data_IF_298475952027
#
_entry.id   IF_298475952027
#
_cell.length_a   1.000
_cell.length_b   1.000
_cell.length_c   1.000
_cell.angle_alpha   90.00
_cell.angle_beta   90.00
_cell.angle_gamma   90.00
#
_symmetry.space_group_name_H-M   'P 1'
#
loop_
_entity.id
_entity.type
_entity.pdbx_description
1 polymer ?
#
# COMPACT_ATOMS: atom_id res chain seq x y z
N UNK A 1 -35.91 -21.04 -1.04
CA UNK A 1 -35.84 -22.28 -0.66
C UNK A 1 -34.46 -22.72 -0.96
N UNK A 2 -33.53 -22.13 -1.73
CA UNK A 2 -32.16 -23.04 -2.25
C UNK A 2 -31.30 -22.54 -1.46
N UNK A 3 -31.26 -21.20 -1.08
CA UNK A 3 -30.10 -21.04 0.25
C UNK A 3 -30.23 -21.85 1.56
N UNK A 4 -31.70 -21.94 1.71
CA UNK A 4 -31.48 -22.87 3.39
C UNK A 4 -31.09 -23.94 2.99
N UNK A 5 -31.60 -24.91 2.07
CA UNK A 5 -31.11 -26.23 1.67
C UNK A 5 -29.25 -25.87 1.51
N UNK A 6 -28.68 -25.39 1.10
CA UNK A 6 -27.16 -25.12 0.88
C UNK A 6 -26.59 -24.86 2.41
N UNK A 7 -27.33 -24.24 3.07
CA UNK A 7 -26.61 -24.15 4.61
C UNK A 7 -26.54 -24.92 5.27
N UNK A 8 -27.74 -25.82 5.06
CA UNK A 8 -28.03 -27.39 5.81
C UNK A 8 -27.56 -28.12 5.37
N UNK A 9 -27.00 -27.77 3.89
CA UNK A 9 -25.87 -29.16 3.51
C UNK A 9 -24.63 -28.77 3.73
N UNK A 10 -24.11 -27.56 3.82
CA UNK A 10 -22.65 -27.27 4.28
C UNK A 10 -22.41 -27.08 3.06
N UNK A 11 -22.77 -26.06 2.65
CA UNK A 11 -22.46 -25.76 1.10
C UNK A 11 -22.81 -23.83 1.48
N UNK A 12 -21.75 -23.48 0.88
CA UNK A 12 -21.30 -21.81 1.45
C UNK A 12 -21.18 -21.43 0.16
N UNK A 13 -21.55 -19.83 -0.27
CA UNK A 13 -21.68 -19.21 -0.94
C UNK A 13 -20.29 -18.69 -1.41
N UNK A 14 -18.66 -18.11 -1.61
CA UNK A 14 -18.19 -17.86 -1.76
C UNK A 14 -17.58 -17.22 -3.31
N UNK A 15 -16.55 -16.15 -2.89
CA UNK A 15 -16.56 -16.15 -4.53
C UNK A 15 -14.95 -16.83 -4.76
N UNK A 16 -15.29 -17.17 -6.01
CA UNK A 16 -13.86 -17.93 -6.80
C UNK A 16 -12.38 -17.28 -6.34
N UNK A 17 -11.61 -17.93 -6.18
CA UNK A 17 -10.22 -18.05 -5.77
C UNK A 17 -9.79 -18.03 -7.26
N UNK A 18 -8.48 -16.49 -7.52
CA UNK A 18 -7.51 -17.05 -9.02
C UNK A 18 -6.49 -17.79 -8.53
N UNK A 19 -6.50 -18.99 -9.21
CA UNK A 19 -5.23 -20.00 -9.38
C UNK A 19 -4.11 -19.06 -9.95
N UNK A 20 -3.10 -19.67 -9.88
CA UNK A 20 -1.92 -19.26 -10.90
C UNK A 20 -1.46 -20.82 -11.57
N UNK A 21 -1.34 -20.76 -12.92
CA UNK A 21 -1.00 -21.80 -13.43
C UNK A 21 0.59 -22.52 -13.21
N UNK A 22 1.30 -21.72 -13.02
CA UNK A 22 2.68 -21.87 -13.01
C UNK A 22 2.86 -21.23 -12.13
N UNK A 23 3.75 -21.65 -10.72
CA UNK A 23 4.69 -21.21 -9.97
C UNK A 23 5.51 -20.39 -10.23
N UNK A 24 5.96 -19.36 -9.36
CA UNK A 24 7.76 -18.31 -9.92
C UNK A 24 8.55 -19.87 -9.47
N UNK A 25 9.38 -19.82 -10.70
CA UNK A 25 10.75 -20.69 -11.10
C UNK A 25 11.55 -20.13 -9.65
N UNK A 26 11.88 -18.98 -9.61
CA UNK A 26 12.18 -18.55 -8.50
C UNK A 26 11.94 -18.25 -6.71
N UNK A 27 10.52 -18.73 -6.81
CA UNK A 27 10.15 -18.50 -5.56
C UNK A 27 10.69 -18.70 -4.39
N UNK A 28 11.32 -19.49 -4.05
CA UNK A 28 12.17 -19.90 -2.85
C UNK A 28 13.37 -19.06 -3.00
N UNK A 29 13.82 -18.73 -3.94
CA UNK A 29 15.30 -18.24 -3.75
C UNK A 29 14.74 -16.74 -3.17
N UNK A 30 13.88 -16.16 -4.12
CA UNK A 30 13.14 -14.58 -3.43
C UNK A 30 13.13 -14.81 -2.35
N UNK A 31 12.25 -15.69 -2.08
CA UNK A 31 11.68 -15.66 -0.11
C UNK A 31 12.75 -15.85 0.40
N UNK A 32 13.86 -16.50 0.33
CA UNK A 32 15.18 -16.87 1.32
C UNK A 32 15.65 -15.64 1.54
N UNK A 33 15.82 -14.86 0.12
CA UNK A 33 16.67 -13.33 0.52
C UNK A 33 15.79 -11.89 1.02
N UNK A 34 14.59 -12.34 0.79
CA UNK A 34 13.35 -11.73 1.89
C UNK A 34 13.37 -12.06 3.04
N UNK A 35 13.73 -13.60 3.61
CA UNK A 35 13.51 -13.57 4.83
C UNK A 35 15.00 -13.47 5.33
N UNK A 36 16.11 -13.55 4.34
CA UNK A 36 17.54 -12.76 5.41
C UNK A 36 17.30 -11.93 5.77
N UNK A 37 16.89 -10.83 4.35
CA UNK A 37 17.11 -9.51 4.88
C UNK A 37 15.89 -8.65 5.92
N UNK A 38 15.21 -9.86 6.26
CA UNK A 38 14.30 -8.93 7.46
C UNK A 38 14.67 -9.65 8.64
N UNK A 39 15.62 -10.83 9.03
CA UNK A 39 16.33 -11.35 10.21
C UNK A 39 17.46 -10.55 10.31
N UNK A 40 18.07 -9.60 9.48
CA UNK A 40 19.47 -8.93 9.44
C UNK A 40 19.00 -7.48 9.64
N UNK A 41 17.75 -6.96 10.25
CA UNK A 41 16.58 -5.61 10.22
C UNK A 41 17.73 -4.86 11.43
N UNK A 42 17.80 -3.96 10.89
CA UNK A 42 18.56 -2.73 12.10
C UNK A 42 18.56 -1.49 12.13
N UNK A 43 18.75 -0.48 12.62
CA UNK A 43 18.76 0.31 12.50
C UNK A 43 19.86 1.10 11.11
N UNK A 44 20.97 0.34 11.17
CA UNK A 44 21.86 0.49 9.86
C UNK A 44 21.60 0.30 8.97
N UNK A 45 20.81 -1.27 8.96
CA UNK A 45 20.11 -2.23 7.81
C UNK A 45 19.00 -1.85 7.29
N UNK A 46 17.85 -0.89 7.79
CA UNK A 46 16.51 -1.14 7.41
C UNK A 46 15.26 -1.52 6.16
N UNK A 47 14.87 -2.51 6.42
CA UNK A 47 13.86 -2.72 5.50
C UNK A 47 12.94 -2.57 4.80
N UNK A 48 12.58 -2.05 4.12
CA UNK A 48 10.88 -1.53 3.38
C UNK A 48 9.96 -2.87 2.42
N UNK A 49 8.89 -2.10 2.92
CA UNK A 49 7.77 -2.91 1.75
C UNK A 49 7.70 -1.53 0.81
N UNK A 50 7.76 -1.76 0.37
CA UNK A 50 7.49 -0.32 -1.38
C UNK A 50 6.09 -0.75 -2.25
N UNK A 51 5.40 -0.17 -2.62
CA UNK A 51 4.19 -0.36 -3.55
C UNK A 51 4.24 1.25 -3.59
N UNK A 52 3.13 1.36 -5.15
CA UNK A 52 2.45 2.56 -5.58
C UNK A 52 1.03 2.68 -5.40
N UNK A 53 0.27 3.24 -5.34
CA UNK A 53 -1.21 3.53 -4.86
C UNK A 53 -1.75 4.53 -5.71
N UNK A 54 -3.24 4.38 -6.30
CA UNK A 54 -3.89 5.22 -7.00
C UNK A 54 -5.04 5.85 -6.43
N UNK A 55 -4.80 7.45 -6.34
CA UNK A 55 -5.73 7.96 -5.58
C UNK A 55 -6.72 8.36 -6.56
N UNK A 56 -7.81 7.63 -6.88
CA UNK A 56 -8.87 8.26 -8.22
C UNK A 56 -9.62 9.65 -7.26
N UNK A 57 -10.10 10.66 -7.94
CA UNK A 57 -11.11 11.55 -7.55
C UNK A 57 -12.49 11.14 -7.25
N UNK A 58 -12.60 10.33 -8.47
CA UNK A 58 -13.86 9.59 -8.37
C UNK A 58 -14.44 8.73 -7.24
N UNK A 59 -15.50 8.82 -6.54
CA UNK A 59 -15.21 7.64 -5.19
C UNK A 59 -15.08 6.24 -5.69
N UNK A 60 -14.82 5.20 -5.05
CA UNK A 60 -14.98 3.61 -5.27
C UNK A 60 -16.49 3.93 -4.55
N UNK A 61 -17.67 3.72 -5.47
CA UNK A 61 -19.15 3.24 -4.71
C UNK A 61 -18.96 1.98 -4.15
N UNK A 62 -18.83 1.64 -3.30
CA UNK A 62 -19.45 0.52 -1.99
C UNK A 62 -20.76 0.87 -1.38
N UNK A 63 -20.48 -0.93 -0.43
CA UNK A 63 -21.86 -0.52 0.56
C UNK A 63 -20.86 0.02 1.80
N UNK A 64 -22.15 0.97 2.03
CA UNK A 64 -21.95 1.74 3.63
C UNK A 64 -23.43 1.64 4.78
N UNK A 65 -22.84 1.74 5.92
CA UNK A 65 -23.77 1.73 7.14
C UNK A 65 -25.03 2.65 6.78
N UNK A 66 -26.02 2.52 6.47
CA UNK A 66 -27.63 3.51 6.51
C UNK A 66 -28.62 3.09 7.01
N UNK A 67 -29.83 3.61 7.59
CA UNK A 67 -30.37 3.51 8.22
C UNK A 67 -31.63 2.90 7.25
N UNK A 68 -32.21 1.38 7.79
CA UNK A 68 -33.41 1.31 6.77
C UNK A 68 -33.85 1.84 6.10
N UNK A 69 -33.76 1.72 4.67
CA UNK A 69 -34.80 2.44 3.79
C UNK A 69 -34.15 3.98 3.48
N UNK A 70 -32.99 4.14 4.10
CA UNK A 70 -31.63 5.13 3.97
C UNK A 70 -31.29 4.48 2.45
N UNK A 71 -30.77 5.63 1.68
CA UNK A 71 -29.41 5.25 0.73
C UNK A 71 -28.73 6.48 0.91
N UNK A 72 -27.27 6.38 1.06
CA UNK A 72 -26.66 7.60 1.04
C UNK A 72 -26.36 7.76 -0.90
N UNK A 73 -26.40 8.81 -0.73
CA UNK A 73 -26.20 9.16 -2.60
C UNK A 73 -24.57 10.20 -2.21
N UNK A 74 -23.72 9.44 -2.97
CA UNK A 74 -22.85 9.96 -3.35
C UNK A 74 -22.26 10.65 -4.80
N UNK A 75 -22.28 12.08 -4.36
CA UNK A 75 -22.27 12.79 -5.81
C UNK A 75 -20.98 12.84 -6.72
N UNK A 76 -21.17 11.54 -8.33
CA UNK A 76 -19.72 12.15 -8.97
C UNK A 76 -19.10 12.84 -9.79
N UNK A 77 -18.21 13.30 -9.77
CA UNK A 77 -17.69 14.98 -10.51
C UNK A 77 -17.42 14.31 -11.87
N UNK A 78 -17.66 13.62 -12.61
CA UNK A 78 -18.18 13.04 -14.00
C UNK A 78 -16.31 12.99 -14.40
N UNK A 79 -15.86 13.92 -14.04
CA UNK A 79 -14.76 14.00 -14.71
C UNK A 79 -13.16 13.23 -13.56
N UNK A 80 -12.96 12.22 -13.81
CA UNK A 80 -11.77 11.61 -12.71
C UNK A 80 -10.50 12.63 -13.17
N UNK A 81 -10.55 12.78 -11.89
CA UNK A 81 -8.97 13.77 -11.66
C UNK A 81 -8.22 12.66 -10.81
N UNK A 82 -6.98 12.18 -11.27
CA UNK A 82 -6.09 11.24 -10.27
C UNK A 82 -4.74 11.66 -10.41
N UNK A 83 -4.14 11.04 -8.87
CA UNK A 83 -2.87 11.40 -7.72
C UNK A 83 -2.88 9.91 -8.04
N UNK A 84 -1.41 9.80 -7.54
CA UNK A 84 -0.73 8.71 -7.37
C UNK A 84 0.27 8.98 -5.76
N UNK A 85 0.54 7.60 -4.67
CA UNK A 85 1.61 7.84 -3.84
C UNK A 85 2.63 6.50 -3.95
N UNK A 86 3.55 6.67 -3.88
CA UNK A 86 4.12 5.82 -3.63
C UNK A 86 4.90 6.02 -2.30
N UNK A 87 4.61 4.39 -1.60
CA UNK A 87 5.11 4.59 -0.33
C UNK A 87 5.82 3.74 0.50
N UNK A 88 6.73 3.45 1.07
CA UNK A 88 7.86 2.87 1.93
C UNK A 88 7.51 2.44 3.40
N UNK A 89 6.02 0.91 3.80
CA UNK A 89 6.67 0.62 5.34
C UNK A 89 7.50 0.45 5.47
N UNK A 90 8.09 0.60 7.02
CA UNK A 90 9.37 0.09 7.90
C UNK A 90 9.34 -1.46 8.21
N UNK A 91 9.42 -2.34 7.79
CA UNK A 91 9.27 -3.95 8.60
C UNK A 91 9.36 -3.96 9.62
N UNK A 92 10.13 -3.12 10.17
CA UNK A 92 10.01 -3.41 11.94
C UNK A 92 9.35 -2.19 12.84
N UNK A 93 9.41 -1.24 12.01
CA UNK A 93 8.69 -0.02 13.33
C UNK A 93 7.31 0.72 12.29
N UNK A 94 7.02 0.08 11.77
CA UNK A 94 5.34 0.04 10.77
C UNK A 94 5.47 1.41 10.48
N UNK A 95 6.65 2.07 10.67
CA UNK A 95 6.50 3.91 10.47
C UNK A 95 5.87 3.63 8.68
N UNK A 96 5.57 4.33 8.24
CA UNK A 96 5.46 4.72 6.60
C UNK A 96 5.70 6.18 6.47
N UNK A 97 6.91 5.82 5.17
CA UNK A 97 7.27 7.12 4.78
C UNK A 97 6.63 7.26 3.29
N UNK A 98 6.01 8.58 2.80
CA UNK A 98 5.07 8.60 1.03
C UNK A 98 5.60 9.20 0.51
N UNK A 99 5.72 9.38 -0.72
CA UNK A 99 5.71 10.93 -1.54
C UNK A 99 4.21 11.07 -2.60
N UNK A 100 4.38 11.77 -3.24
CA UNK A 100 3.11 11.96 -4.06
C UNK A 100 3.22 12.38 -5.28
N UNK A 101 2.76 12.20 -6.12
CA UNK A 101 2.98 12.88 -8.08
C UNK A 101 1.54 12.43 -8.57
N UNK A 102 1.53 13.35 -9.30
CA UNK A 102 0.68 13.46 -11.13
C UNK A 102 1.21 12.26 -11.64
N UNK A 103 1.81 11.17 -11.97
CA UNK A 103 2.19 10.46 -12.54
C UNK A 103 2.64 8.43 -11.83
N UNK A 104 1.89 7.67 -12.23
CA UNK A 104 2.68 6.33 -11.63
C UNK A 104 3.36 6.30 -12.55
N UNK A 105 4.98 6.47 -12.22
CA UNK A 105 5.92 6.05 -13.16
C UNK A 105 7.47 6.09 -12.66
N UNK A 106 8.36 5.90 -12.96
CA UNK A 106 9.88 5.74 -12.84
C UNK A 106 10.32 7.11 -11.71
N UNK A 107 9.85 8.20 -11.93
CA UNK A 107 10.32 9.54 -11.39
C UNK A 107 9.35 9.63 -10.40
N UNK A 108 8.26 8.91 -9.89
CA UNK A 108 7.39 8.94 -8.42
C UNK A 108 8.14 7.85 -7.65
N UNK A 109 8.67 6.74 -8.23
CA UNK A 109 9.57 5.69 -7.63
C UNK A 109 11.14 6.40 -7.08
N UNK A 110 11.62 6.84 -7.95
CA UNK A 110 12.89 7.79 -7.40
C UNK A 110 12.76 8.59 -6.88
N UNK A 111 11.68 9.32 -6.63
CA UNK A 111 11.42 10.36 -5.73
C UNK A 111 11.36 9.79 -3.79
N UNK A 112 10.41 8.42 -4.04
CA UNK A 112 10.18 7.94 -2.90
C UNK A 112 11.88 6.99 -2.29
N UNK A 113 12.77 6.92 -3.51
CA UNK A 113 14.21 6.26 -3.02
C UNK A 113 14.84 7.63 -2.66
N UNK A 114 14.74 8.87 -2.99
CA UNK A 114 15.37 10.05 -2.55
C UNK A 114 15.03 10.67 -1.02
N UNK A 115 13.68 10.24 -0.84
CA UNK A 115 13.05 10.85 0.18
C UNK A 115 13.73 9.71 1.75
N UNK A 116 13.56 8.27 0.88
CA UNK A 116 14.16 7.54 2.27
C UNK A 116 15.65 7.74 2.33
N UNK A 117 16.76 8.26 1.42
CA UNK A 117 17.76 8.39 1.31
C UNK A 117 18.45 9.70 1.95
N UNK A 118 16.80 10.29 2.55
CA UNK A 118 17.34 11.57 2.97
C UNK A 118 16.84 11.15 4.46
N UNK A 119 15.46 10.29 4.64
CA UNK A 119 15.24 10.19 6.32
C UNK A 119 16.19 9.25 6.78
N UNK A 120 17.38 8.59 6.31
CA UNK A 120 17.53 7.38 7.05
C UNK A 120 19.56 7.77 6.61
N UNK A 121 20.06 8.62 6.71
CA UNK A 121 21.42 9.38 6.40
C UNK A 121 22.52 8.60 6.53
N UNK A 122 22.03 7.82 7.88
CA UNK A 122 22.84 7.07 8.47
C UNK A 122 23.16 5.49 8.20
N UNK A 123 21.78 4.89 7.55
CA UNK A 123 21.67 3.78 7.30
C UNK A 123 22.93 3.67 6.08
N UNK A 124 23.53 2.52 6.63
CA UNK A 124 24.80 1.49 5.84
C UNK A 124 23.79 0.66 4.64
N UNK A 125 22.98 0.46 4.82
CA UNK A 125 21.89 -0.12 3.68
C UNK A 125 20.56 -0.08 3.02
N UNK A 126 19.90 0.25 2.36
CA UNK A 126 18.25 0.69 2.61
C UNK A 126 17.48 -0.76 1.41
N UNK A 127 16.85 -1.55 1.91
CA UNK A 127 16.38 -2.64 1.23
C UNK A 127 15.09 -2.42 1.25
N UNK A 128 14.57 -2.80 0.30
CA UNK A 128 12.96 -2.50 -0.39
C UNK A 128 12.55 -3.71 -0.98
N UNK A 129 11.25 -4.42 -0.44
CA UNK A 129 10.66 -5.41 -0.88
C UNK A 129 9.48 -5.06 -1.92
N UNK A 130 9.43 -5.13 -2.70
CA UNK A 130 8.58 -4.70 -3.38
C UNK A 130 8.02 -5.38 -4.72
N UNK A 131 7.07 -5.04 -5.44
CA UNK A 131 6.49 -5.75 -6.23
C UNK A 131 7.26 -5.69 -8.11
N UNK A 132 7.34 -6.58 -9.09
CA UNK A 132 7.72 -6.72 -10.07
C UNK A 132 7.15 -5.51 -11.48
N UNK A 133 6.53 -4.88 -10.79
CA UNK A 133 5.93 -3.45 -12.00
C UNK A 133 7.88 -2.88 -12.64
N UNK A 134 7.58 -2.63 -14.39
CA UNK A 134 8.09 -2.65 -14.70
C UNK A 134 9.21 -1.35 -15.08
N UNK A 135 8.07 -0.40 -14.15
CA UNK A 135 8.87 0.99 -13.66
C UNK A 135 10.10 1.21 -12.36
N UNK A 136 10.13 -0.06 -11.96
CA UNK A 136 11.12 -0.61 -10.96
C UNK A 136 12.67 -0.69 -11.74
N UNK A 137 12.45 -1.48 -12.90
CA UNK A 137 13.34 -2.22 -14.05
C UNK A 137 13.50 -0.93 -15.32
N UNK A 138 13.20 0.01 -15.04
CA UNK A 138 13.53 0.85 -15.85
C UNK A 138 15.28 1.51 -15.81
N UNK A 139 15.35 1.57 -17.49
CA UNK A 139 17.00 1.65 -17.12
C UNK A 139 17.30 3.51 -16.27
N UNK A 140 15.87 4.48 -16.39
CA UNK A 140 16.19 5.92 -16.01
C UNK A 140 16.07 5.12 -14.38
N UNK A 141 15.32 4.27 -13.26
CA UNK A 141 16.19 3.50 -12.08
C UNK A 141 17.68 2.71 -12.28
N UNK A 142 17.46 2.36 -13.21
CA UNK A 142 18.84 1.54 -12.92
C UNK A 142 20.11 2.59 -12.89
N UNK A 143 20.35 3.58 -13.59
CA UNK A 143 20.86 4.73 -13.57
C UNK A 143 21.00 5.81 -12.33
N UNK A 144 20.06 5.39 -11.87
CA UNK A 144 19.88 6.25 -10.38
C UNK A 144 20.09 5.36 -9.66
N UNK A 145 20.05 4.03 -9.28
CA UNK A 145 20.71 3.21 -8.00
C UNK A 145 21.96 2.97 -8.34
N UNK A 146 22.86 3.00 -9.77
CA UNK A 146 24.03 2.62 -9.96
C UNK A 146 24.74 3.73 -9.14
N UNK A 147 24.29 5.28 -9.06
CA UNK A 147 24.94 6.57 -8.35
C UNK A 147 24.32 6.29 -6.72
N UNK A 148 23.71 5.48 -6.10
CA UNK A 148 22.71 5.48 -4.80
C UNK A 148 23.31 4.18 -4.54
N UNK A 149 24.60 3.40 -4.01
CA UNK A 149 24.64 1.98 -3.43
C UNK A 149 24.26 1.08 -2.36
N UNK A 150 23.88 2.38 -1.73
CA UNK A 150 22.77 2.14 -0.59
C UNK A 150 21.50 1.12 -0.84
N UNK A 151 21.06 0.76 -1.81
CA UNK A 151 19.51 0.89 -1.86
C UNK A 151 20.21 -0.79 -2.73
N UNK A 152 19.05 -1.54 -1.84
CA UNK A 152 19.29 -2.87 -2.49
C UNK A 152 17.32 -3.38 -2.98
N UNK A 153 17.26 -3.79 -4.20
CA UNK A 153 15.94 -4.12 -4.68
C UNK A 153 16.24 -5.47 -4.32
N UNK A 154 14.48 -6.04 -3.46
CA UNK A 154 13.78 -7.40 -3.26
C UNK A 154 12.84 -7.75 -3.78
N UNK A 155 12.85 -8.17 -5.41
CA UNK A 155 11.47 -8.55 -5.68
C UNK A 155 10.47 -9.65 -5.13
N UNK A 156 9.39 -9.14 -4.85
CA UNK A 156 8.65 -10.23 -4.75
C UNK A 156 8.14 -11.60 -5.65
N UNK A 157 7.93 -12.73 -5.01
CA UNK A 157 7.64 -13.81 -6.29
C UNK A 157 6.29 -13.04 -7.18
N UNK A 158 6.45 -13.50 -8.56
CA UNK A 158 5.22 -13.24 -9.28
C UNK A 158 3.78 -13.43 -8.79
N UNK A 159 2.51 -12.79 -8.70
CA UNK A 159 1.66 -13.00 -8.06
C UNK A 159 1.29 -13.12 -6.94
N UNK A 160 2.28 -12.56 -5.99
CA UNK A 160 1.99 -13.22 -4.79
C UNK A 160 1.85 -11.56 -3.68
N UNK A 161 0.83 -10.78 -4.26
CA UNK A 161 0.55 -9.15 -3.34
C UNK A 161 0.23 -9.85 -2.51
N UNK A 162 -0.28 -10.87 -1.59
CA UNK A 162 -0.24 -11.20 -0.25
C UNK A 162 1.07 -10.82 0.94
N UNK A 163 2.30 -10.89 -0.05
CA UNK A 163 3.62 -11.02 0.59
C UNK A 163 3.95 -9.57 0.96
N UNK A 164 3.06 -8.47 0.27
CA UNK A 164 3.41 -6.84 0.38
C UNK A 164 2.70 -6.52 1.24
N UNK A 165 3.23 -6.48 2.70
CA UNK A 165 2.22 -6.03 3.88
C UNK A 165 1.88 -4.32 3.81
N UNK A 166 2.71 -3.87 2.67
CA UNK A 166 1.63 -2.20 2.36
C UNK A 166 0.58 -2.62 2.10
N UNK A 167 0.11 -3.17 1.21
CA UNK A 167 -0.87 -3.56 0.68
C UNK A 167 -2.23 -3.39 1.78
N UNK A 168 -2.12 -4.17 2.76
CA UNK A 168 -2.86 -3.89 3.74
C UNK A 168 -3.80 -2.35 4.40
N UNK A 169 -1.91 -1.86 4.31
CA UNK A 169 -2.57 -0.19 4.66
C UNK A 169 -3.24 0.44 3.20
N UNK A 170 -3.05 0.27 2.05
CA UNK A 170 -3.20 0.78 0.99
C UNK A 170 -5.18 0.02 0.76
N UNK A 171 -5.33 -1.03 1.65
CA UNK A 171 -6.67 -1.52 1.88
C UNK A 171 -7.60 -0.55 2.85
N UNK A 172 -6.95 0.19 3.70
CA UNK A 172 -7.73 0.34 4.93
C UNK A 172 -7.57 2.08 4.47
N UNK A 173 -6.51 2.38 4.03
CA UNK A 173 -7.03 3.77 3.52
C UNK A 173 -8.20 3.91 2.60
N UNK A 174 -8.32 2.70 1.31
CA UNK A 174 -9.28 3.29 0.30
C UNK A 174 -10.66 3.00 1.08
N UNK A 175 -10.76 1.98 2.29
CA UNK A 175 -11.77 1.52 3.23
C UNK A 175 -12.41 2.89 3.49
N UNK A 176 -11.40 3.59 4.22
CA UNK A 176 -12.07 4.76 5.66
C UNK A 176 -11.51 6.20 4.73
N UNK A 177 -10.89 6.15 3.33
CA UNK A 177 -10.76 7.54 2.74
C UNK A 177 -11.64 7.81 1.46
N UNK A 178 -11.26 6.39 0.46
CA UNK A 178 -11.38 6.90 -0.98
C UNK A 178 -13.16 6.49 -1.19
N UNK A 179 -13.36 5.29 -0.02
CA UNK A 179 -14.77 4.86 -0.37
C UNK A 179 -15.93 5.80 0.16
N UNK A 180 -16.72 5.73 -1.00
CA UNK A 180 -17.89 6.82 -0.82
C UNK A 180 -17.80 8.13 -0.12
N UNK A 181 -16.24 8.44 -0.66
CA UNK A 181 -16.16 10.09 -0.60
C UNK A 181 -17.09 11.05 -0.77
N UNK A 182 -17.01 12.18 0.17
CA UNK A 182 -17.75 13.37 -0.55
C UNK A 182 -16.98 14.70 -0.65
N UNK A 183 -15.55 14.71 -0.65
CA UNK A 183 -14.87 15.64 -0.74
C UNK A 183 -14.69 16.45 -2.29
N UNK A 184 -15.22 17.85 -2.29
CA UNK A 184 -15.30 18.63 -3.60
C UNK A 184 -14.70 19.03 -4.36
N UNK A 185 -12.77 18.81 -4.02
CA UNK A 185 -12.20 18.58 -4.78
C UNK A 185 -11.06 17.84 -3.88
N UNK A 186 -9.63 17.69 -4.99
CA UNK A 186 -9.04 16.52 -4.80
C UNK A 186 -7.83 17.02 -3.93
N UNK A 187 -7.80 18.33 -3.63
CA UNK A 187 -6.86 18.57 -2.69
C UNK A 187 -7.24 18.11 -0.93
N UNK A 188 -8.16 18.62 -0.74
CA UNK A 188 -9.50 17.96 0.36
C UNK A 188 -9.31 16.01 0.27
N UNK A 189 -9.09 15.52 -0.80
CA UNK A 189 -8.95 14.30 -0.37
C UNK A 189 -8.02 13.86 0.26
N UNK A 190 -6.68 14.41 -0.67
CA UNK A 190 -5.39 14.64 -0.12
C UNK A 190 -5.19 14.65 0.87
N UNK A 191 -5.27 15.96 1.96
CA UNK A 191 -5.10 16.38 2.89
C UNK A 191 -6.03 15.36 3.71
N UNK A 192 -7.04 14.19 4.06
CA UNK A 192 -7.27 12.98 4.26
C UNK A 192 -6.85 12.47 4.57
N UNK A 193 -6.35 12.02 3.35
CA UNK A 193 -4.92 10.61 3.14
C UNK A 193 -3.83 11.27 4.21
N UNK A 194 -3.29 12.36 3.99
CA UNK A 194 -2.09 12.78 4.66
C UNK A 194 -2.66 12.63 6.15
N UNK A 195 -3.39 13.02 6.65
CA UNK A 195 -3.85 12.62 8.01
C UNK A 195 -4.42 11.37 8.41
N UNK A 196 -4.88 10.56 7.46
CA UNK A 196 -4.26 9.32 8.04
C UNK A 196 -3.28 8.69 8.03
N UNK A 197 -2.26 8.72 7.10
CA UNK A 197 -0.76 8.29 7.32
C UNK A 197 -0.35 8.82 8.15
N UNK A 198 -0.21 9.91 8.52
CA UNK A 198 0.26 10.22 9.89
C UNK A 198 -0.37 9.92 11.03
N UNK A 199 -1.50 9.24 11.30
CA UNK A 199 -2.29 8.84 12.17
C UNK A 199 -1.43 7.83 12.53
N UNK A 200 -1.77 6.84 11.41
CA UNK A 200 -1.31 5.75 11.21
C UNK A 200 0.31 5.35 11.93
N UNK A 201 1.17 6.40 11.55
CA UNK A 201 2.45 6.11 11.68
C UNK A 201 3.10 6.65 12.96
N UNK A 202 1.84 7.24 13.68
CA UNK A 202 1.94 7.96 15.02
C UNK A 202 1.35 6.70 16.27
N UNK A 203 0.62 6.11 15.86
CA UNK A 203 -0.39 4.72 16.50
C UNK A 203 0.88 3.61 16.88
N UNK A 204 1.80 3.60 16.04
CA UNK A 204 2.82 2.21 15.83
C UNK A 204 4.07 2.89 17.04
N UNK A 205 3.94 4.38 17.13
CA UNK A 205 5.29 4.31 18.24
C UNK A 205 4.78 3.86 19.43
N UNK A 206 5.32 2.93 20.09
CA UNK A 206 5.74 2.31 21.50
C UNK A 206 5.34 3.68 22.59
N UNK A 207 3.91 3.26 23.13
CA UNK A 207 3.66 4.93 24.22
C UNK A 207 2.54 5.77 24.31
N UNK A 208 1.83 5.35 23.08
CA UNK A 208 0.69 5.95 22.86
C UNK A 208 -0.95 5.29 23.08
N UNK A 209 -1.05 5.14 24.11
CA UNK A 209 -2.64 4.70 24.18
C UNK A 209 -3.77 4.87 22.95
N UNK A 210 -3.99 3.77 22.60
CA UNK A 210 -5.45 4.07 21.56
C UNK A 210 -6.15 5.10 22.32
N UNK A 211 -6.59 5.85 21.40
CA UNK A 211 -8.09 7.07 22.14
C UNK A 211 -9.47 6.53 20.97
N UNK A 212 -10.12 5.75 21.93
CA UNK A 212 -11.57 5.28 20.83
C UNK A 212 -11.73 6.45 20.13
N UNK A 213 -11.82 6.12 19.19
CA UNK A 213 -13.12 6.51 17.83
C UNK A 213 -14.69 6.98 18.29
N UNK A 214 -14.35 7.84 19.40
CA UNK A 214 -16.20 8.46 19.08
C UNK A 214 -15.88 10.26 19.57
N UNK A 215 -16.57 10.32 17.97
CA UNK A 215 -16.52 12.15 18.23
C UNK A 215 -16.61 12.66 16.63
N UNK A 216 -16.95 11.85 15.49
CA UNK A 216 -17.67 12.67 14.41
C UNK A 216 -19.09 13.02 14.14
#
# INVERSE_FOLDING_TARGET
MLYRYFAQAGIVWRRAAPTVKQPDPEYDEKMAKITQAKANISEKHPVFYEDEMDIDFNPKIGADWCFKGQQKRVITPGKNEKYYLAGCLNAQTEQVTYVKGVKKNSDLFIKMLAELEQQYPHAETLTLILDNYCIHKSQKVKDWLARHPKFTLLFLPVYSPWLNKIERLWQSLHETITRNHCCQFMWQLLNYVDAFLESFSSQQKPGRQKMGVAQL
#
